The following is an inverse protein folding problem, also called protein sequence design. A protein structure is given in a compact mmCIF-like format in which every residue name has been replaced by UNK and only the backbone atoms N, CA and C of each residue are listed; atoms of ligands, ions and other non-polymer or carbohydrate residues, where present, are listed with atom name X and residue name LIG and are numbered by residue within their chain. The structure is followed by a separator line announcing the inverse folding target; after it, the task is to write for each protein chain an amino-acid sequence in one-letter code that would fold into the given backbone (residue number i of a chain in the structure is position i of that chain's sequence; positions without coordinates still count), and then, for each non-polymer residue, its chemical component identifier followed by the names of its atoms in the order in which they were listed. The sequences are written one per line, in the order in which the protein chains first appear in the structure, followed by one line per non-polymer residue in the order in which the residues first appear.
data_IF_427358154323
#
_entry.id   IF_427358154323
#
_cell.length_a   1.000
_cell.length_b   1.000
_cell.length_c   1.000
_cell.angle_alpha   90.00
_cell.angle_beta   90.00
_cell.angle_gamma   90.00
#
_symmetry.space_group_name_H-M   'P 1'
#
loop_
_entity.id
_entity.type
_entity.pdbx_description
1 polymer ?
#
# COMPACT_ATOMS: atom_id res chain seq x y z
N UNK A 1 -60.44 1.73 18.77
CA UNK A 1 -59.44 0.92 18.67
C UNK A 1 -59.04 0.70 17.68
N UNK A 2 -57.64 0.48 17.32
CA UNK A 2 -56.79 0.29 16.20
C UNK A 2 -57.52 -0.49 15.25
N UNK A 3 -57.20 -0.35 13.73
CA UNK A 3 -56.44 -1.26 12.73
C UNK A 3 -56.46 -0.77 11.80
N UNK A 4 -54.35 -0.39 11.18
CA UNK A 4 -54.12 -0.43 10.24
C UNK A 4 -54.71 -0.14 8.83
N UNK A 5 -53.89 0.11 7.66
CA UNK A 5 -54.42 -0.12 6.37
C UNK A 5 -54.08 0.92 5.17
N UNK A 6 -52.70 1.11 4.97
CA UNK A 6 -51.69 0.75 3.92
C UNK A 6 -52.97 1.17 2.35
N UNK A 7 -51.75 2.19 1.46
CA UNK A 7 -51.03 1.76 0.11
C UNK A 7 -50.90 2.97 -1.21
N UNK A 8 -50.06 3.51 -1.55
CA UNK A 8 -50.39 3.71 -2.91
C UNK A 8 -50.31 4.96 -3.76
N UNK A 9 -48.99 5.41 -3.52
CA UNK A 9 -48.70 6.40 -4.95
C UNK A 9 -49.28 7.16 -5.87
N UNK A 10 -48.51 8.21 -6.27
CA UNK A 10 -48.48 8.47 -7.88
C UNK A 10 -46.83 9.32 -8.02
N UNK A 11 -46.32 9.14 -8.70
CA UNK A 11 -45.19 10.20 -9.27
C UNK A 11 -45.16 11.62 -9.87
N UNK A 12 -44.38 12.18 -10.03
CA UNK A 12 -43.89 13.07 -11.04
C UNK A 12 -42.36 13.42 -11.29
N UNK A 13 -42.35 12.98 -12.53
CA UNK A 13 -40.98 12.78 -13.68
C UNK A 13 -40.66 14.85 -13.35
N UNK A 14 -39.23 14.76 -13.21
CA UNK A 14 -38.78 15.66 -13.15
C UNK A 14 -37.52 15.53 -14.59
N UNK A 15 -37.46 15.38 -15.84
CA UNK A 15 -36.74 15.37 -16.91
C UNK A 15 -35.28 16.65 -16.95
N UNK A 16 -34.45 16.21 -16.35
CA UNK A 16 -33.33 17.32 -16.11
C UNK A 16 -32.25 16.78 -17.65
N UNK A 17 -32.54 16.70 -18.06
CA UNK A 17 -31.31 17.10 -19.08
C UNK A 17 -30.41 18.40 -19.31
N UNK A 18 -28.97 17.77 -18.72
CA UNK A 18 -27.85 19.52 -19.06
C UNK A 18 -26.48 18.49 -18.98
N UNK A 19 -26.47 18.84 -19.98
CA UNK A 19 -25.09 18.37 -20.93
C UNK A 19 -23.53 17.87 -20.27
N UNK A 20 -22.96 16.85 -20.80
CA UNK A 20 -21.37 17.11 -20.73
C UNK A 20 -20.87 18.54 -20.38
N UNK A 21 -20.13 18.36 -19.66
CA UNK A 21 -18.48 19.19 -19.67
C UNK A 21 -17.57 17.93 -19.59
N UNK A 22 -17.34 17.92 -20.09
CA UNK A 22 -15.43 17.18 -20.83
C UNK A 22 -14.97 18.39 -19.64
N UNK A 23 -14.24 18.03 -18.72
CA UNK A 23 -12.58 18.66 -18.20
C UNK A 23 -13.28 18.54 -16.57
N UNK A 24 -13.75 17.84 -16.22
CA UNK A 24 -13.66 17.66 -14.60
C UNK A 24 -13.50 16.48 -13.98
N UNK A 25 -12.26 15.93 -14.05
CA UNK A 25 -12.19 14.38 -13.39
C UNK A 25 -12.96 13.86 -12.33
N UNK A 26 -13.66 13.51 -12.55
CA UNK A 26 -14.69 12.96 -11.25
C UNK A 26 -15.15 11.20 -11.69
N UNK A 27 -13.86 10.82 -10.39
CA UNK A 27 -14.12 9.46 -9.82
C UNK A 27 -15.77 8.94 -9.84
N UNK A 28 -15.99 7.95 -10.22
CA UNK A 28 -17.45 6.90 -9.44
C UNK A 28 -17.56 7.63 -8.14
N UNK A 29 -17.81 8.16 -7.26
CA UNK A 29 -18.00 8.14 -5.72
C UNK A 29 -18.35 6.88 -5.69
N UNK A 30 -17.71 6.01 -4.75
CA UNK A 30 -17.73 5.16 -4.78
C UNK A 30 -18.67 3.67 -4.06
N UNK A 31 -19.12 2.56 -4.19
CA UNK A 31 -19.44 1.78 -3.10
C UNK A 31 -18.22 2.27 -1.29
N UNK A 32 -18.89 2.23 -0.85
CA UNK A 32 -17.77 2.73 0.74
C UNK A 32 -18.23 2.00 1.25
N UNK A 33 -17.03 0.89 2.18
CA UNK A 33 -16.68 0.62 3.06
C UNK A 33 -16.44 0.59 4.30
N UNK A 34 -17.30 0.60 5.36
CA UNK A 34 -17.27 1.40 6.61
C UNK A 34 -16.26 0.08 7.56
N UNK A 35 -15.39 1.06 7.58
CA UNK A 35 -13.98 0.31 8.95
C UNK A 35 -14.55 0.62 10.34
N UNK A 36 -14.04 -0.29 11.31
CA UNK A 36 -14.38 -0.24 12.07
C UNK A 36 -13.40 0.67 12.92
N UNK A 37 -13.36 1.83 13.11
CA UNK A 37 -12.09 2.76 13.39
C UNK A 37 -11.81 3.78 13.46
N UNK A 38 -10.67 4.45 13.78
CA UNK A 38 -10.41 5.88 13.43
C UNK A 38 -8.49 5.68 13.18
N UNK A 39 -8.01 6.22 11.98
CA UNK A 39 -6.40 6.40 11.79
C UNK A 39 -6.18 4.92 11.37
N UNK A 40 -5.66 5.17 9.87
CA UNK A 40 -5.57 3.72 8.82
C UNK A 40 -4.50 3.73 8.29
N UNK A 41 -3.42 3.07 7.87
CA UNK A 41 -2.43 3.57 8.06
C UNK A 41 -1.35 2.24 7.10
N UNK A 42 -2.41 1.07 6.72
CA UNK A 42 -1.76 -0.13 5.74
C UNK A 42 -2.80 -0.67 5.08
N UNK A 43 -3.10 -0.92 4.15
CA UNK A 43 -3.80 -1.43 3.10
C UNK A 43 -3.29 -2.74 2.22
N UNK A 44 -3.64 -3.47 1.95
CA UNK A 44 -3.25 -4.54 0.99
C UNK A 44 -4.43 -4.96 0.19
N UNK A 45 -4.75 -5.51 -1.26
CA UNK A 45 -5.54 -6.05 -1.87
C UNK A 45 -4.75 -7.73 -2.22
N UNK A 46 -5.45 -8.95 -2.35
CA UNK A 46 -5.27 -9.97 -2.19
C UNK A 46 -6.11 -10.97 -2.36
N UNK A 47 -5.91 -12.40 -2.95
CA UNK A 47 -7.52 -13.42 -3.13
C UNK A 47 -6.92 -14.14 -1.94
N UNK A 48 -7.52 -14.13 -0.66
CA UNK A 48 -7.14 -15.22 0.58
C UNK A 48 -8.34 -15.82 0.19
N UNK A 49 -9.04 -16.15 -0.57
CA UNK A 49 -10.13 -17.34 -0.73
C UNK A 49 -10.00 -18.28 -1.87
N UNK A 50 -8.97 -18.03 -2.82
CA UNK A 50 -8.81 -18.59 -3.72
C UNK A 50 -9.82 -18.49 -5.24
N UNK A 51 -10.57 -17.21 -5.39
CA UNK A 51 -11.75 -17.63 -6.05
C UNK A 51 -11.49 -16.40 -7.60
N UNK A 52 -10.37 -16.37 -7.20
CA UNK A 52 -9.92 -15.09 -8.38
C UNK A 52 -9.90 -13.49 -8.16
N UNK A 53 -10.42 -13.22 -7.24
CA UNK A 53 -11.18 -11.81 -6.82
C UNK A 53 -10.07 -11.40 -6.12
N UNK A 54 -9.48 -9.75 -6.18
CA UNK A 54 -9.42 -8.77 -4.93
C UNK A 54 -10.32 -8.88 -3.76
N UNK A 55 -9.50 -9.37 -2.72
CA UNK A 55 -10.50 -9.20 -1.18
C UNK A 55 -9.22 -7.61 -0.95
N UNK A 56 -9.86 -7.29 0.25
CA UNK A 56 -9.50 -6.62 1.16
C UNK A 56 -9.06 -6.56 2.25
N UNK A 57 -7.38 -6.46 2.94
CA UNK A 57 -7.40 -6.25 4.32
C UNK A 57 -6.74 -4.89 4.62
N UNK A 58 -7.18 -4.26 5.64
CA UNK A 58 -7.00 -3.36 6.27
C UNK A 58 -6.71 -2.90 7.60
N UNK A 59 -5.29 -2.16 8.09
CA UNK A 59 -5.00 -1.90 9.44
C UNK A 59 -5.18 -0.54 10.34
N UNK A 60 -5.92 -0.33 10.85
CA UNK A 60 -6.12 0.99 11.80
C UNK A 60 -5.21 0.82 13.55
N UNK A 61 -4.81 1.53 13.70
CA UNK A 61 -3.45 1.95 14.20
C UNK A 61 -3.79 2.40 15.95
N UNK A 62 -5.63 2.77 16.28
CA UNK A 62 -5.99 2.25 17.41
C UNK A 62 -6.71 0.83 17.45
N UNK A 63 -6.76 0.19 17.13
CA UNK A 63 -7.56 -1.22 17.04
C UNK A 63 -6.38 -2.04 17.44
N UNK A 64 -6.96 -3.36 17.69
CA UNK A 64 -6.28 -4.73 17.96
C UNK A 64 -6.40 -5.76 16.81
N UNK A 65 -6.67 -5.35 15.88
CA UNK A 65 -7.49 -6.11 14.56
C UNK A 65 -6.75 -5.39 13.29
N UNK A 66 -6.93 -6.72 12.57
CA UNK A 66 -6.48 -5.94 10.83
C UNK A 66 -8.25 -6.72 10.40
N UNK A 67 -8.81 -5.65 9.23
CA UNK A 67 -10.21 -6.04 8.85
C UNK A 67 -10.02 -6.74 7.47
N UNK A 68 -10.90 -7.62 7.28
CA UNK A 68 -10.48 -8.68 5.73
C UNK A 68 -12.44 -7.77 5.20
N UNK A 69 -11.98 -7.55 4.10
CA UNK A 69 -13.64 -7.93 3.27
C UNK A 69 -13.14 -8.69 2.06
N UNK A 70 -13.82 -9.80 1.67
CA UNK A 70 -13.86 -10.40 0.31
C UNK A 70 -14.26 -10.20 -0.69
N UNK A 71 -13.57 -10.32 -1.59
CA UNK A 71 -14.02 -9.44 -3.16
C UNK A 71 -15.38 -9.94 -3.76
N UNK A 72 -16.38 -9.53 -4.13
CA UNK A 72 -17.54 -9.78 -4.71
C UNK A 72 -17.36 -9.40 -6.38
N UNK A 73 -16.14 -8.97 -6.39
CA UNK A 73 -15.83 -9.21 -8.29
C UNK A 73 -16.57 -7.46 -8.62
N UNK A 74 -17.09 -7.03 -8.01
CA UNK A 74 -17.57 -5.29 -7.91
C UNK A 74 -17.81 -4.47 -6.43
N UNK A 75 -16.69 -4.80 -5.86
CA UNK A 75 -16.70 -4.35 -4.62
C UNK A 75 -16.13 -5.54 -3.62
N UNK A 76 -16.63 -5.40 -2.57
CA UNK A 76 -16.68 -6.16 -1.62
C UNK A 76 -17.34 -5.95 -0.40
N UNK A 77 -17.66 -7.50 0.27
CA UNK A 77 -18.50 -7.88 1.35
C UNK A 77 -18.48 -7.47 2.56
N UNK A 78 -19.03 -7.97 3.07
CA UNK A 78 -18.96 -7.38 4.94
C UNK A 78 -17.60 -7.47 5.37
N UNK A 79 -17.18 -6.67 6.19
CA UNK A 79 -16.04 -6.65 7.27
C UNK A 79 -15.54 -7.82 8.26
N UNK A 80 -14.79 -8.75 8.66
CA UNK A 80 -14.71 -9.62 9.09
C UNK A 80 -13.47 -8.85 9.95
N UNK A 81 -13.13 -8.66 11.56
CA UNK A 81 -11.90 -8.23 12.32
C UNK A 81 -11.54 -9.27 12.57
N UNK A 82 -9.99 -9.75 12.29
CA UNK A 82 -8.96 -10.95 13.29
C UNK A 82 -8.10 -10.32 14.23
N UNK A 83 -7.88 -10.81 14.75
CA UNK A 83 -7.25 -10.14 16.60
C UNK A 83 -5.55 -10.25 15.44
N UNK A 84 -4.86 -8.95 16.11
CA UNK A 84 -3.39 -8.61 16.46
C UNK A 84 -3.02 -7.99 17.29
N UNK A 85 -1.59 -7.99 17.44
CA UNK A 85 -0.88 -7.31 18.72
C UNK A 85 -1.77 -5.28 18.33
N UNK A 86 -1.77 -4.85 19.16
CA UNK A 86 -1.48 -3.49 19.51
C UNK A 86 -1.16 -2.89 18.41
N UNK A 87 -1.89 -1.94 17.80
CA UNK A 87 -1.71 -0.75 16.34
C UNK A 87 -0.94 -1.31 15.50
N UNK A 88 -1.65 -2.65 14.87
CA UNK A 88 -1.47 -2.50 13.46
C UNK A 88 -1.43 -1.31 12.38
N UNK A 89 0.18 -1.34 12.01
CA UNK A 89 0.30 0.06 10.92
C UNK A 89 0.96 -0.70 9.58
N UNK A 90 2.01 -1.36 9.71
CA UNK A 90 2.19 -1.85 8.32
C UNK A 90 1.68 -3.37 8.39
N UNK A 91 1.60 -3.61 6.97
CA UNK A 91 0.43 -5.27 6.57
C UNK A 91 1.40 -5.42 5.51
N UNK A 92 1.36 -7.09 5.47
CA UNK A 92 1.75 -7.19 4.02
C UNK A 92 1.32 -9.04 3.71
N UNK A 93 1.78 -9.61 2.77
CA UNK A 93 0.70 -11.10 2.64
C UNK A 93 1.94 -11.90 2.11
N UNK A 94 1.80 -12.85 2.38
CA UNK A 94 3.06 -14.15 1.56
C UNK A 94 2.45 -15.63 2.07
N UNK A 95 2.84 -16.55 1.94
CA UNK A 95 2.76 -17.65 2.15
C UNK A 95 3.54 -18.21 3.18
N UNK A 96 4.06 -17.67 4.38
CA UNK A 96 4.76 -18.25 5.45
C UNK A 96 4.84 -19.09 5.97
N UNK A 97 4.20 -20.68 5.58
CA UNK A 97 3.86 -21.58 5.89
C UNK A 97 4.15 -22.44 4.68
N UNK A 98 4.37 -22.39 3.64
CA UNK A 98 3.99 -22.79 2.44
C UNK A 98 3.47 -23.35 2.35
N UNK A 99 2.09 -23.38 2.85
CA UNK A 99 1.08 -24.39 2.22
C UNK A 99 -0.13 -23.72 1.12
N UNK A 100 0.33 -22.98 0.13
CA UNK A 100 -0.02 -22.45 -0.73
C UNK A 100 -1.50 -21.55 -0.45
N UNK A 101 -1.54 -20.98 0.68
CA UNK A 101 -2.22 -20.14 1.20
C UNK A 101 -1.69 -18.51 1.61
N UNK A 102 -2.14 -17.63 1.03
CA UNK A 102 -1.95 -16.41 1.57
C UNK A 102 -2.43 -15.60 3.38
N UNK A 103 -1.32 -15.85 3.60
CA UNK A 103 -1.16 -15.29 5.42
C UNK A 103 -0.78 -13.58 5.16
N UNK A 104 -1.26 -13.08 6.30
CA UNK A 104 -1.39 -11.98 6.98
C UNK A 104 -0.03 -11.48 7.86
N UNK A 105 0.90 -10.54 7.73
CA UNK A 105 1.79 -10.02 8.68
C UNK A 105 1.24 -9.01 8.80
N UNK A 106 1.61 -8.25 9.75
CA UNK A 106 1.36 -7.04 10.40
C UNK A 106 2.56 -6.52 11.59
N UNK A 107 3.05 -5.11 11.52
CA UNK A 107 3.62 -4.35 12.22
C UNK A 107 2.96 -3.59 13.17
N UNK A 108 3.44 -4.08 14.29
CA UNK A 108 2.31 -3.70 15.69
C UNK A 108 2.87 -2.22 16.05
N UNK A 109 2.90 -1.53 15.98
CA UNK A 109 3.40 0.32 16.59
C UNK A 109 3.04 0.50 18.43
N UNK A 110 2.02 -0.23 19.23
CA UNK A 110 2.05 -0.44 20.94
C UNK A 110 2.88 -0.88 21.74
N UNK A 111 2.85 -0.52 22.90
CA UNK A 111 3.64 -0.49 23.89
C UNK A 111 4.46 -2.71 23.57
N UNK A 112 4.02 -3.11 23.18
CA UNK A 112 4.27 -4.52 22.98
C UNK A 112 5.25 -4.55 21.79
N UNK A 113 4.87 -3.72 20.86
CA UNK A 113 5.77 -3.55 19.65
C UNK A 113 6.31 -4.96 18.76
N UNK A 114 5.10 -5.54 18.74
CA UNK A 114 4.80 -6.87 18.04
C UNK A 114 4.92 -6.76 16.46
N UNK A 115 4.95 -8.22 16.08
CA UNK A 115 4.46 -8.44 14.82
C UNK A 115 3.82 -9.54 14.60
N UNK A 116 2.58 -9.65 14.03
CA UNK A 116 1.84 -10.51 14.00
C UNK A 116 1.89 -11.60 13.02
N UNK A 117 1.99 -12.65 12.94
CA UNK A 117 1.39 -13.18 11.70
C UNK A 117 -0.09 -14.10 12.05
N UNK A 118 -1.05 -13.78 11.12
CA UNK A 118 -2.40 -14.81 10.75
C UNK A 118 -2.31 -15.52 9.62
N UNK A 119 -2.11 -17.28 9.55
CA UNK A 119 -2.33 -18.29 9.16
C UNK A 119 -3.27 -17.88 8.50
N UNK A 120 -3.46 -18.18 6.77
CA UNK A 120 -4.52 -18.26 6.04
C UNK A 120 -5.08 -19.78 6.22
N UNK A 121 -6.94 -19.78 5.70
CA UNK A 121 -7.07 -21.24 5.92
C UNK A 121 -7.21 -21.25 4.44
N UNK A 122 -7.16 -20.56 3.67
CA UNK A 122 -7.42 -20.20 1.98
C UNK A 122 -9.13 -20.23 1.88
N UNK A 123 -9.90 -19.98 2.57
CA UNK A 123 -11.16 -19.86 2.42
C UNK A 123 -11.88 -17.87 2.93
N UNK A 124 -10.29 -17.18 3.24
CA UNK A 124 -10.67 -15.88 3.19
C UNK A 124 -10.69 -15.81 4.70
N UNK A 125 -10.74 -17.20 5.52
CA UNK A 125 -10.62 -16.60 6.75
C UNK A 125 -8.85 -16.74 7.47
N UNK A 126 -8.82 -16.63 8.22
CA UNK A 126 -7.53 -16.64 9.28
C UNK A 126 -7.41 -17.10 10.93
N UNK A 127 -6.29 -18.02 10.64
CA UNK A 127 -5.77 -18.67 12.24
C UNK A 127 -5.49 -17.26 13.23
N UNK A 128 -6.21 -17.68 14.45
CA UNK A 128 -5.11 -16.90 15.81
C UNK A 128 -4.09 -16.55 15.61
N UNK A 129 -3.48 -15.32 15.54
CA UNK A 129 -2.29 -14.51 15.79
C UNK A 129 -1.28 -15.35 16.27
N UNK A 130 0.23 -15.40 15.62
CA UNK A 130 1.69 -15.70 16.51
C UNK A 130 2.00 -14.39 16.74
N UNK A 131 2.17 -13.85 17.69
CA UNK A 131 3.11 -12.56 18.00
C UNK A 131 4.55 -12.31 18.22
N UNK A 132 5.28 -11.85 17.55
CA UNK A 132 7.28 -11.70 17.78
C UNK A 132 7.23 -10.65 18.34
N UNK A 133 7.65 -10.52 19.90
CA UNK A 133 8.23 -8.80 20.17
C UNK A 133 9.55 -8.80 19.94
N UNK A 134 9.67 -7.42 19.53
CA UNK A 134 11.02 -6.98 18.98
C UNK A 134 12.13 -6.20 19.77
N UNK A 135 10.87 -5.51 20.75
CA UNK A 135 11.48 -4.79 21.82
C UNK A 135 11.97 -3.83 21.15
N UNK A 136 11.16 -3.17 20.13
CA UNK A 136 11.53 -1.62 19.23
C UNK A 136 10.18 -1.57 18.95
N UNK A 137 9.70 -0.30 18.42
CA UNK A 137 8.61 0.29 17.91
C UNK A 137 8.89 0.52 16.05
N UNK A 138 7.85 -0.76 15.68
CA UNK A 138 8.06 -1.25 14.36
C UNK A 138 6.81 -0.54 13.51
N UNK A 139 6.94 0.28 12.56
CA UNK A 139 5.73 0.96 11.47
C UNK A 139 5.42 0.20 10.47
N UNK A 140 6.59 -0.38 9.53
CA UNK A 140 6.55 -0.39 8.34
C UNK A 140 7.23 -1.54 8.02
N UNK A 141 6.84 -2.67 6.99
CA UNK A 141 7.33 -3.48 7.02
C UNK A 141 7.37 -4.07 5.35
N UNK A 142 8.19 -5.01 4.72
CA UNK A 142 8.25 -5.43 3.47
C UNK A 142 8.71 -7.08 3.31
N UNK A 143 8.10 -7.93 2.82
CA UNK A 143 8.44 -9.34 2.37
C UNK A 143 9.01 -9.45 1.42
N UNK A 144 10.43 -9.97 1.50
CA UNK A 144 11.15 -10.63 0.56
C UNK A 144 11.87 -12.20 0.78
N UNK A 145 12.34 -13.16 0.06
CA UNK A 145 13.62 -13.86 0.57
C UNK A 145 14.66 -13.34 0.48
N UNK A 146 15.47 -12.64 1.69
CA UNK A 146 16.30 -12.08 1.74
C UNK A 146 17.57 -12.52 2.11
N UNK A 147 17.41 -14.36 2.31
CA UNK A 147 18.07 -15.81 2.31
C UNK A 147 18.46 -16.53 1.22
N UNK A 148 17.58 -16.50 0.32
CA UNK A 148 17.34 -17.45 -0.87
C UNK A 148 17.07 -18.78 -0.90
N UNK A 149 16.55 -18.97 0.55
CA UNK A 149 16.26 -20.11 0.93
C UNK A 149 14.89 -20.58 0.51
N UNK A 150 14.07 -19.57 -0.56
CA UNK A 150 12.53 -19.83 -0.93
C UNK A 150 11.42 -19.31 0.32
N UNK A 151 11.67 -19.02 1.69
CA UNK A 151 10.98 -18.55 2.65
C UNK A 151 10.64 -17.32 2.48
N UNK A 152 9.71 -16.27 2.55
CA UNK A 152 9.23 -15.17 3.18
C UNK A 152 9.56 -15.21 4.36
N UNK A 153 11.06 -13.52 4.10
CA UNK A 153 11.52 -12.89 5.53
C UNK A 153 10.85 -11.72 5.41
N UNK A 154 10.91 -10.95 6.61
CA UNK A 154 10.23 -9.59 6.72
C UNK A 154 11.54 -8.68 7.57
N UNK A 155 11.32 -7.68 6.33
CA UNK A 155 12.62 -6.63 7.01
C UNK A 155 11.63 -5.22 7.63
N UNK A 156 11.81 -4.97 8.84
CA UNK A 156 10.77 -4.05 9.19
C UNK A 156 11.75 -2.67 10.04
N UNK A 157 10.65 -1.18 9.77
CA UNK A 157 11.61 -0.49 9.25
C UNK A 157 11.08 0.51 11.32
N UNK A 158 11.95 0.72 11.71
CA UNK A 158 11.28 1.56 13.39
C UNK A 158 10.72 2.94 12.87
N UNK A 159 9.96 3.22 13.64
CA UNK A 159 9.28 4.80 13.85
C UNK A 159 10.59 5.79 14.58
N UNK A 160 10.36 7.11 13.15
CA UNK A 160 11.05 8.13 13.64
C UNK A 160 10.83 8.89 14.42
N UNK A 161 10.20 8.65 15.56
CA UNK A 161 9.91 9.22 16.96
C UNK A 161 10.92 8.33 17.90
N UNK A 162 11.74 7.84 17.62
CA UNK A 162 12.20 7.20 18.59
C UNK A 162 13.93 7.12 18.46
N UNK A 163 14.55 7.08 19.10
CA UNK A 163 16.32 7.51 19.15
C UNK A 163 17.24 6.31 18.72
N UNK A 164 16.58 5.37 18.93
CA UNK A 164 17.29 3.93 17.94
C UNK A 164 16.44 3.69 16.13
N UNK A 165 16.58 4.67 15.45
CA UNK A 165 16.33 4.46 14.12
C UNK A 165 17.36 2.99 13.49
N UNK A 166 16.38 2.06 13.24
CA UNK A 166 16.98 0.58 12.59
C UNK A 166 15.79 0.11 11.54
N UNK A 167 17.00 -0.72 10.86
CA UNK A 167 15.83 -1.78 10.36
C UNK A 167 16.14 -3.27 11.09
N UNK A 168 14.92 -3.64 11.60
CA UNK A 168 15.16 -5.26 11.88
C UNK A 168 14.37 -6.50 10.74
N UNK A 169 15.81 -7.65 10.13
CA UNK A 169 15.00 -8.50 9.88
C UNK A 169 14.65 -9.71 10.50
N UNK A 170 13.41 -10.30 10.14
CA UNK A 170 13.07 -11.74 11.04
C UNK A 170 13.03 -12.62 9.63
N UNK A 171 13.48 -13.68 9.73
CA UNK A 171 14.07 -15.06 9.00
C UNK A 171 13.01 -15.57 9.21
N UNK A 172 12.56 -16.21 7.77
CA UNK A 172 11.11 -17.29 7.82
C UNK A 172 11.88 -18.71 8.49
N UNK A 173 11.15 -19.58 9.03
CA UNK A 173 11.42 -21.09 9.37
C UNK A 173 10.76 -21.85 8.24
N UNK A 174 9.42 -21.76 7.27
CA UNK A 174 8.77 -22.04 6.48
C UNK A 174 7.49 -22.78 7.33
N UNK A 175 7.15 -22.35 7.92
CA UNK A 175 6.50 -23.05 9.17
C UNK A 175 5.28 -21.72 9.75
N UNK A 176 5.20 -20.76 9.36
CA UNK A 176 4.61 -19.66 9.71
C UNK A 176 5.38 -18.95 10.69
N UNK A 177 6.51 -19.70 11.41
CA UNK A 177 7.53 -18.98 12.18
C UNK A 177 8.52 -18.05 11.69
N UNK A 178 9.04 -16.95 12.61
CA UNK A 178 10.38 -16.28 12.23
C UNK A 178 11.61 -16.75 13.60
N UNK A 179 12.67 -16.67 12.56
CA UNK A 179 13.95 -16.15 13.90
C UNK A 179 14.24 -14.78 13.80
N UNK A 180 15.39 -14.69 14.44
CA UNK A 180 15.94 -13.31 14.54
C UNK A 180 16.89 -12.79 13.46
N UNK A 181 17.09 -12.12 12.65
CA UNK A 181 17.57 -11.79 11.58
C UNK A 181 18.96 -10.84 11.97
N UNK A 182 19.35 -9.75 11.05
CA UNK A 182 20.31 -9.04 10.85
C UNK A 182 19.36 -7.34 11.63
N UNK A 183 19.94 -6.87 12.29
CA UNK A 183 19.73 -5.31 12.13
C UNK A 183 20.52 -4.01 12.16
N UNK A 184 19.87 -3.26 11.22
CA UNK A 184 20.91 -2.53 10.14
C UNK A 184 20.45 -1.08 10.41
N UNK A 185 21.58 -0.40 10.87
CA UNK A 185 21.46 0.91 11.42
C UNK A 185 21.27 1.80 10.14
N UNK A 186 20.47 3.20 10.69
CA UNK A 186 20.32 4.42 10.11
C UNK A 186 19.08 4.50 9.05
N UNK A 187 18.64 3.68 9.50
CA UNK A 187 17.10 3.26 8.19
C UNK A 187 16.28 3.68 8.97
N UNK A 188 14.72 4.74 8.76
CA UNK A 188 14.07 4.71 8.89
C UNK A 188 12.63 3.97 8.47
N UNK A 189 11.61 4.58 8.37
CA UNK A 189 10.35 3.73 8.21
C UNK A 189 9.97 3.06 6.71
N UNK A 190 10.50 4.13 5.51
CA UNK A 190 10.37 3.26 4.63
C UNK A 190 10.99 2.66 4.14
N UNK A 191 10.84 1.34 3.45
CA UNK A 191 10.78 0.07 2.80
C UNK A 191 10.78 -0.23 1.88
N UNK A 192 11.76 -0.83 0.69
CA UNK A 192 11.13 -1.63 -0.37
C UNK A 192 12.14 -2.57 -0.48
N UNK A 193 11.82 -3.68 -1.02
CA UNK A 193 12.99 -5.16 -1.57
C UNK A 193 12.80 -5.20 -2.99
N UNK A 194 14.07 -5.88 -3.41
CA UNK A 194 13.94 -5.60 -4.80
C UNK A 194 15.64 -6.11 -5.20
N UNK A 195 15.98 -6.74 -6.47
CA UNK A 195 17.39 -6.77 -6.90
C UNK A 195 17.78 -5.31 -7.66
N UNK A 196 18.25 -4.58 -7.06
CA UNK A 196 18.40 -3.30 -7.90
C UNK A 196 20.01 -3.46 -8.15
N UNK A 197 20.38 -4.55 -8.66
CA UNK A 197 22.11 -4.44 -8.73
C UNK A 197 22.22 -5.76 -9.94
N UNK A 198 20.97 -6.09 -10.17
CA UNK A 198 21.00 -7.52 -11.17
C UNK A 198 21.57 -8.74 -11.27
N UNK A 199 21.96 -8.70 -9.21
CA UNK A 199 22.43 -10.08 -9.43
C UNK A 199 22.03 -11.47 -8.56
N UNK A 200 20.71 -11.22 -8.78
CA UNK A 200 19.43 -12.49 -8.51
C UNK A 200 19.06 -12.48 -6.96
N UNK A 201 19.56 -11.69 -6.46
CA UNK A 201 19.88 -11.39 -4.75
C UNK A 201 18.67 -10.34 -4.65
N UNK A 202 17.99 -10.51 -3.24
CA UNK A 202 16.98 -9.07 -2.89
C UNK A 202 17.74 -8.35 -2.22
N UNK A 203 17.81 -6.58 -2.50
CA UNK A 203 18.42 -5.76 -2.03
C UNK A 203 16.82 -5.42 -1.34
N UNK A 204 17.77 -3.92 0.20
CA UNK A 204 17.12 -3.52 0.48
C UNK A 204 16.90 -2.04 0.38
N UNK A 205 15.95 -1.14 0.39
CA UNK A 205 16.13 0.12 0.25
C UNK A 205 15.31 1.19 1.53
N UNK A 206 15.59 2.02 2.54
CA UNK A 206 14.91 2.23 3.25
C UNK A 206 15.74 3.98 3.23
N UNK A 207 14.27 4.50 3.39
CA UNK A 207 13.82 5.84 3.85
C UNK A 207 14.65 6.25 4.83
N UNK A 208 15.30 7.65 4.73
CA UNK A 208 15.42 8.41 6.11
C UNK A 208 14.90 9.51 6.07
N UNK A 209 16.13 10.63 7.17
CA UNK A 209 15.03 11.95 6.95
C UNK A 209 15.45 12.96 5.95
N UNK A 210 16.63 12.39 5.13
CA UNK A 210 16.80 13.44 3.75
C UNK A 210 17.74 12.67 2.83
N UNK A 211 17.60 11.29 2.61
CA UNK A 211 18.17 10.48 1.84
C UNK A 211 17.13 9.03 1.63
N UNK A 212 17.66 8.19 1.12
CA UNK A 212 17.41 6.77 1.32
C UNK A 212 19.00 5.83 1.04
N UNK A 213 18.72 4.54 1.79
CA UNK A 213 19.93 3.84 2.13
C UNK A 213 19.90 2.64 1.16
N UNK A 214 20.63 2.06 0.23
CA UNK A 214 20.69 0.90 -0.30
C UNK A 214 21.71 -0.14 0.44
N UNK A 215 20.88 -1.32 0.55
CA UNK A 215 22.04 -2.40 1.33
C UNK A 215 21.23 -3.09 0.13
N UNK A 216 22.90 -3.41 -0.26
CA UNK A 216 22.92 -4.50 -1.59
C UNK A 216 23.06 -6.06 -0.22
N UNK A 217 21.77 -6.92 -1.07
CA UNK A 217 21.61 -8.00 -0.45
C UNK A 217 23.23 -9.57 -0.37
N UNK A 218 23.53 -10.20 0.40
CA UNK A 218 24.30 -10.91 0.04
C UNK A 218 23.65 -12.15 -0.43
N UNK A 219 22.17 -12.56 0.18
CA UNK A 219 22.01 -13.99 -0.52
C UNK A 219 21.88 -14.80 0.58
N UNK A 220 22.47 -14.40 1.94
CA UNK A 220 22.60 -15.51 3.09
C UNK A 220 21.85 -15.28 4.56
N UNK A 221 20.57 -13.76 4.06
CA UNK A 221 20.05 -12.84 5.27
C UNK A 221 21.25 -11.84 5.58
N UNK A 222 22.14 -11.27 4.83
CA UNK A 222 22.86 -10.58 5.66
C UNK A 222 23.27 -9.52 4.26
N UNK A 223 23.27 -8.06 4.62
CA UNK A 223 23.39 -6.90 3.35
C UNK A 223 24.82 -6.33 3.78
N UNK A 224 25.22 -6.00 2.35
CA UNK A 224 26.70 -5.00 2.41
C UNK A 224 26.47 -3.67 3.30
N UNK A 225 27.28 -2.98 3.02
CA UNK A 225 27.07 -1.20 4.22
C UNK A 225 26.36 -0.53 2.70
N UNK A 226 25.58 0.29 4.03
CA UNK A 226 25.03 0.77 3.28
C UNK A 226 25.15 1.60 2.08
N UNK A 227 24.61 2.46 1.15
CA UNK A 227 25.16 3.85 0.39
C UNK A 227 24.09 4.25 0.05
N UNK A 228 24.60 5.72 0.60
CA UNK A 228 22.90 7.20 1.00
C UNK A 228 22.94 7.68 -0.43
N UNK A 229 21.95 7.89 -0.87
CA UNK A 229 21.15 8.93 -1.80
C UNK A 229 20.26 9.85 -1.71
N UNK A 230 20.50 11.11 -1.70
CA UNK A 230 20.12 12.15 -0.88
C UNK A 230 18.40 12.23 -1.89
N UNK A 231 17.59 12.42 -1.20
CA UNK A 231 16.46 12.79 -1.06
C UNK A 231 15.97 14.32 -1.07
N UNK A 232 14.56 14.45 -1.86
CA UNK A 232 13.92 16.14 -1.20
C UNK A 232 13.81 16.25 -0.09
N UNK A 233 13.21 15.42 0.66
CA UNK A 233 13.30 15.42 2.18
C UNK A 233 12.95 14.10 3.32
N UNK A 234 12.19 14.10 3.85
CA UNK A 234 12.23 13.23 4.96
C UNK A 234 11.22 11.96 4.27
N UNK A 235 11.41 10.73 4.04
CA UNK A 235 11.06 9.29 3.14
C UNK A 235 10.40 8.85 4.18
N UNK A 236 8.88 8.87 3.99
CA UNK A 236 8.32 8.45 5.00
C UNK A 236 7.43 7.17 3.91
N UNK A 237 7.42 7.02 2.53
CA UNK A 237 7.06 6.25 1.65
C UNK A 237 8.15 5.84 0.49
N UNK A 238 8.29 5.00 -0.24
CA UNK A 238 9.14 4.71 -0.85
C UNK A 238 8.84 3.60 -1.46
N UNK A 239 9.07 3.15 -3.04
CA UNK A 239 8.61 2.25 -3.91
C UNK A 239 9.86 2.24 -5.01
N UNK A 240 9.74 0.73 -5.30
CA UNK A 240 10.94 0.44 -6.56
C UNK A 240 9.79 -0.05 -7.93
N UNK A 241 10.18 0.65 -8.88
CA UNK A 241 9.48 0.04 -10.46
C UNK A 241 10.98 0.74 -11.39
N UNK A 242 10.87 -0.56 -12.95
CA UNK A 242 11.65 0.27 -13.80
C UNK A 242 10.52 1.98 -14.38
N UNK A 243 10.86 2.65 -14.24
CA UNK A 243 9.97 3.97 -14.54
C UNK A 243 10.54 4.25 -16.55
N UNK A 244 11.90 3.62 -16.98
CA UNK A 244 12.05 3.76 -17.75
C UNK A 244 12.25 2.81 -18.83
N UNK A 245 11.83 1.43 -18.26
CA UNK A 245 11.61 0.64 -19.29
C UNK A 245 13.19 -0.06 -19.56
N UNK A 246 14.81 0.05 -18.86
CA UNK A 246 15.31 -0.36 -19.45
C UNK A 246 15.92 -2.35 -18.36
N UNK A 247 15.05 -2.44 -17.79
CA UNK A 247 14.79 -3.45 -16.84
C UNK A 247 15.45 -3.30 -15.35
N UNK A 248 15.88 -2.47 -14.96
CA UNK A 248 16.34 -2.14 -13.86
C UNK A 248 15.43 -1.55 -12.78
N UNK A 249 15.51 -1.50 -11.52
CA UNK A 249 14.52 -1.00 -10.67
C UNK A 249 15.34 0.33 -10.64
N UNK A 250 14.34 1.12 -10.66
CA UNK A 250 14.31 2.61 -10.19
C UNK A 250 14.22 2.86 -8.53
N UNK A 251 13.91 4.01 -7.68
CA UNK A 251 13.68 4.37 -6.45
C UNK A 251 12.49 5.88 -7.16
N UNK A 252 11.60 5.38 -6.40
CA UNK A 252 10.84 6.54 -6.03
C UNK A 252 10.19 6.84 -4.86
N UNK A 253 10.27 8.18 -4.29
CA UNK A 253 10.07 8.51 -2.86
C UNK A 253 9.17 9.47 -2.56
N UNK A 254 8.16 9.71 -1.54
CA UNK A 254 7.62 10.88 -1.32
C UNK A 254 7.78 11.64 0.09
N UNK A 255 8.13 12.96 0.03
CA UNK A 255 8.31 13.48 1.19
C UNK A 255 7.17 14.29 1.51
N UNK A 256 7.02 13.63 2.96
CA UNK A 256 6.04 14.59 3.32
C UNK A 256 5.22 15.57 3.66
N UNK A 257 6.47 15.98 3.70
CA UNK A 257 6.14 18.00 4.62
C UNK A 257 6.45 18.78 3.16
N UNK A 258 7.04 18.32 2.11
CA UNK A 258 7.42 19.02 1.48
C UNK A 258 6.35 19.13 -0.15
N UNK A 259 5.79 18.14 -0.23
CA UNK A 259 4.96 18.41 -1.74
C UNK A 259 5.76 18.03 -2.19
N UNK A 260 6.74 17.01 -2.76
CA UNK A 260 7.78 16.19 -3.45
C UNK A 260 7.39 15.00 -3.71
N UNK A 261 7.27 14.60 -4.92
CA UNK A 261 7.58 12.86 -5.25
C UNK A 261 9.19 13.09 -6.09
N UNK A 262 10.48 11.93 -5.32
CA UNK A 262 11.58 12.41 -6.21
C UNK A 262 11.78 10.53 -6.88
N UNK A 263 12.31 10.68 -8.07
CA UNK A 263 12.25 9.43 -8.94
C UNK A 263 14.09 9.55 -9.06
N UNK A 264 14.67 8.47 -8.77
CA UNK A 264 15.92 8.24 -8.85
C UNK A 264 16.34 6.99 -10.01
N UNK A 265 16.73 7.60 -10.75
CA UNK A 265 17.22 6.10 -11.84
C UNK A 265 17.87 5.03 -11.82
N UNK A 266 17.64 3.74 -11.60
CA UNK A 266 18.67 3.04 -11.32
C UNK A 266 19.66 2.79 -12.10
N UNK A 267 20.85 2.33 -11.83
CA UNK A 267 22.14 2.52 -13.05
C UNK A 267 22.45 0.72 -13.17
N UNK A 268 21.55 -0.24 -12.68
CA UNK A 268 21.62 -1.46 -12.22
C UNK A 268 22.49 -2.30 -11.95
N UNK A 269 23.55 -1.39 -11.00
CA UNK A 269 24.42 -1.94 -10.29
C UNK A 269 24.70 -1.76 -8.66
N UNK A 270 23.24 -1.33 -8.19
CA UNK A 270 22.99 -1.02 -7.16
C UNK A 270 23.41 0.69 -6.86
N UNK A 271 23.81 1.50 -7.78
CA UNK A 271 23.62 2.51 -7.78
C UNK A 271 22.42 3.26 -8.86
N UNK A 272 22.83 4.36 -8.21
CA UNK A 272 21.51 5.62 -8.55
C UNK A 272 21.89 6.81 -8.82
N UNK A 273 21.19 7.33 -9.96
CA UNK A 273 21.09 9.12 -10.50
C UNK A 273 21.06 9.47 -10.09
N UNK A 274 21.20 11.10 -10.52
CA UNK A 274 20.71 11.94 -9.51
C UNK A 274 19.00 12.25 -9.55
N UNK A 275 18.30 12.32 -8.80
CA UNK A 275 17.07 12.90 -8.65
C UNK A 275 16.30 13.74 -9.17
N UNK A 276 15.58 13.51 -9.79
CA UNK A 276 14.82 14.34 -10.40
C UNK A 276 13.28 14.50 -9.79
N UNK A 277 13.08 15.98 -9.11
CA UNK A 277 11.91 16.18 -8.57
C UNK A 277 10.69 16.57 -8.98
N UNK A 278 9.54 16.25 -8.66
CA UNK A 278 8.04 16.55 -9.13
C UNK A 278 6.97 16.90 -8.20
N UNK A 279 6.23 18.64 -8.27
CA UNK A 279 5.64 18.83 -7.23
C UNK A 279 4.31 18.17 -7.16
N UNK A 280 3.93 17.55 -5.99
CA UNK A 280 3.06 17.04 -5.63
C UNK A 280 2.25 17.50 -4.22
N UNK A 281 0.90 17.27 -4.00
CA UNK A 281 0.24 17.93 -2.53
C UNK A 281 1.21 17.76 -1.68
N UNK A 282 1.62 18.76 -0.70
CA UNK A 282 2.19 18.12 0.99
C UNK A 282 1.36 17.70 1.87
N UNK A 283 1.89 17.53 3.21
CA UNK A 283 1.76 16.19 3.87
C UNK A 283 0.78 15.15 2.49
N UNK A 284 1.78 14.02 1.84
CA UNK A 284 0.65 13.34 1.16
C UNK A 284 1.39 12.01 2.11
N UNK A 285 0.53 11.16 2.34
CA UNK A 285 0.80 10.10 3.61
C UNK A 285 0.75 8.49 3.29
N UNK A 286 0.74 8.42 1.63
CA UNK A 286 0.88 7.42 1.31
C UNK A 286 1.07 7.28 -0.34
N UNK A 287 1.71 5.93 -1.09
CA UNK A 287 2.52 6.08 -2.39
C UNK A 287 1.98 4.53 -2.90
N UNK A 288 1.44 4.30 -4.03
CA UNK A 288 1.40 3.61 -5.16
C UNK A 288 1.86 3.51 -6.35
N UNK A 289 2.61 2.73 -6.75
CA UNK A 289 2.99 2.38 -8.00
C UNK A 289 2.36 1.41 -9.05
N UNK A 290 1.65 2.64 -9.99
CA UNK A 290 1.26 1.11 -11.05
C UNK A 290 1.05 1.59 -12.39
N UNK A 291 0.66 0.80 -13.11
CA UNK A 291 0.56 1.14 -14.89
C UNK A 291 -0.89 1.52 -14.62
N UNK A 292 -1.44 2.77 -14.24
CA UNK A 292 -2.49 3.16 -14.22
C UNK A 292 -3.75 3.59 -15.08
N UNK A 293 -2.69 4.19 -16.79
CA UNK A 293 -3.43 3.90 -17.87
C UNK A 293 -2.92 2.94 -19.22
N UNK A 294 -2.60 2.09 -18.45
CA UNK A 294 -2.54 0.52 -19.57
C UNK A 294 -1.14 0.96 -21.14
N UNK A 295 -0.53 1.98 -20.67
CA UNK A 295 0.57 2.41 -21.60
C UNK A 295 1.39 1.03 -21.45
N UNK A 296 1.51 1.07 -20.24
CA UNK A 296 2.80 -0.16 -19.81
C UNK A 296 3.63 0.78 -18.86
N UNK A 297 3.90 1.62 -18.27
CA UNK A 297 4.87 2.37 -17.68
C UNK A 297 4.21 2.33 -16.32
N UNK A 298 5.26 2.53 -15.50
CA UNK A 298 4.63 2.96 -13.56
C UNK A 298 4.02 4.02 -13.78
N UNK A 299 3.26 4.75 -13.18
CA UNK A 299 2.34 5.83 -12.52
C UNK A 299 2.47 5.79 -11.49
N UNK A 300 2.56 6.93 -10.87
CA UNK A 300 2.17 7.29 -8.84
C UNK A 300 1.36 8.32 -8.79
N UNK A 301 1.27 7.51 -7.43
CA UNK A 301 -0.07 7.78 -6.91
C UNK A 301 0.02 7.90 -5.77
N UNK A 302 -0.30 9.47 -5.28
CA UNK A 302 -0.09 9.37 -3.64
C UNK A 302 -1.20 10.05 -2.89
N UNK A 303 -1.80 9.76 -1.63
CA UNK A 303 -2.95 10.56 -1.45
C UNK A 303 -2.39 11.40 -0.05
N UNK A 304 -3.03 12.58 -0.10
CA UNK A 304 -3.20 13.91 1.14
C UNK A 304 -4.44 14.27 1.95
N UNK A 305 -4.12 15.32 2.51
CA UNK A 305 -5.76 15.55 2.88
C UNK A 305 -6.64 16.37 1.49
N UNK A 306 -5.91 16.65 0.75
CA UNK A 306 -6.02 17.01 -0.55
C UNK A 306 -6.97 16.63 -1.70
N UNK A 307 -6.84 15.18 -0.95
CA UNK A 307 -7.43 14.07 -2.30
C UNK A 307 -6.02 13.13 -2.36
N UNK A 308 -6.44 12.81 -3.83
CA UNK A 308 -5.53 11.49 -4.48
C UNK A 308 -4.90 12.43 -5.90
N UNK A 309 -3.59 11.99 -5.81
CA UNK A 309 -2.43 12.87 -6.34
C UNK A 309 -2.50 11.45 -7.45
N UNK A 310 -2.23 12.04 -9.21
CA UNK A 310 -1.73 10.77 -10.09
C UNK A 310 -1.02 11.82 -10.86
N UNK A 311 0.31 11.16 -11.40
CA UNK A 311 1.39 11.33 -11.99
C UNK A 311 1.47 10.25 -12.88
N UNK A 312 1.27 10.25 -14.69
CA UNK A 312 1.59 9.20 -14.94
C UNK A 312 2.92 9.09 -15.72
N UNK A 313 3.46 8.17 -15.86
CA UNK A 313 4.71 7.73 -16.49
C UNK A 313 4.94 8.67 -17.94
N UNK A 314 6.25 8.74 -18.31
CA UNK A 314 6.10 8.77 -19.84
C UNK A 314 7.02 7.29 -20.27
N UNK A 315 7.59 6.67 -19.30
CA UNK A 315 8.63 5.06 -20.09
C UNK A 315 9.99 5.97 -20.30
N UNK A 316 10.52 7.18 -19.89
CA UNK A 316 11.60 7.72 -19.89
C UNK A 316 12.30 7.99 -18.85
N UNK A 317 11.80 7.37 -16.92
CA UNK A 317 12.03 7.92 -16.54
C UNK A 317 11.33 9.30 -15.59
N UNK A 318 10.78 9.80 -16.51
CA UNK A 318 10.22 10.90 -16.44
C UNK A 318 8.71 10.99 -15.87
N UNK A 319 7.76 11.34 -14.94
CA UNK A 319 6.62 11.47 -14.79
C UNK A 319 6.03 12.95 -15.78
N UNK A 320 4.56 12.70 -16.04
CA UNK A 320 3.21 13.82 -16.48
C UNK A 320 3.42 14.56 -15.15
N UNK A 321 3.09 15.91 -15.23
CA UNK A 321 2.31 17.11 -14.59
C UNK A 321 1.50 16.11 -13.45
N UNK A 322 1.23 16.11 -12.33
CA UNK A 322 0.14 15.94 -11.22
C UNK A 322 -1.39 16.30 -11.55
N UNK A 323 -1.90 15.36 -11.88
CA UNK A 323 -3.51 15.68 -11.71
C UNK A 323 -4.51 15.34 -10.25
N UNK A 324 -4.77 16.26 -9.67
CA UNK A 324 -5.21 16.53 -8.13
C UNK A 324 -6.77 15.91 -8.80
N UNK A 325 -7.13 14.50 -8.02
CA UNK A 325 -8.45 14.07 -7.68
C UNK A 325 -8.97 14.56 -6.08
N UNK A 326 -10.35 15.55 -6.06
CA UNK A 326 -10.55 15.91 -4.74
C UNK A 326 -12.14 15.31 -4.51
N UNK A 327 -12.42 15.66 -3.32
CA UNK A 327 -14.08 15.30 -2.88
C UNK A 327 -14.32 14.15 -2.58
N UNK A 328 -12.64 13.24 -1.67
CA UNK A 328 -13.27 12.54 -0.85
C UNK A 328 -12.06 12.72 0.24
N UNK A 329 -12.55 12.46 1.49
CA UNK A 329 -11.10 12.57 2.78
C UNK A 329 -10.01 12.01 2.79
N UNK A 330 -9.14 12.88 2.92
CA UNK A 330 -7.64 12.04 3.17
C UNK A 330 -7.46 10.93 2.93
N UNK A 331 -7.08 10.90 2.04
CA UNK A 331 -6.60 9.15 1.66
C UNK A 331 -5.16 9.45 2.02
N UNK A 332 -5.24 8.17 3.20
CA UNK A 332 -3.97 7.84 4.39
C UNK A 332 -3.41 6.74 3.68
N UNK A 333 -4.19 5.51 2.40
CA UNK A 333 -3.00 4.16 2.47
C UNK A 333 -4.28 4.30 1.35
N UNK A 334 -3.56 3.91 0.40
CA UNK A 334 -3.95 3.47 -1.19
C UNK A 334 -3.27 1.81 -1.83
N UNK A 335 -3.78 1.05 -1.99
CA UNK A 335 -3.59 -0.22 -3.02
C UNK A 335 -4.73 -0.13 -4.32
N UNK A 336 -3.55 -0.59 -5.19
CA UNK A 336 -4.04 -0.50 -6.71
C UNK A 336 -4.41 -2.26 -7.11
N UNK A 337 -5.22 -2.73 -8.09
CA UNK A 337 -5.48 -4.20 -8.06
C UNK A 337 -6.82 -4.31 -9.25
N UNK A 338 -7.07 -4.61 -10.08
CA UNK A 338 -7.93 -5.19 -10.76
C UNK A 338 -9.26 -5.76 -10.23
N UNK A 339 -10.10 -5.00 -9.08
CA UNK A 339 -11.28 -4.85 -8.21
C UNK A 339 -12.06 -6.49 -8.73
N UNK A 340 -12.83 -5.27 -9.97
CA UNK A 340 -13.46 -5.79 -11.14
C UNK A 340 -13.80 -6.77 -12.10
N UNK A 341 -12.46 -7.07 -12.40
CA UNK A 341 -12.57 -8.28 -13.26
C UNK A 341 -12.32 -8.00 -14.72
N UNK A 342 -11.98 -6.43 -15.09
CA UNK A 342 -12.31 -5.59 -16.03
C UNK A 342 -10.67 -6.06 -16.90
N UNK A 343 -9.36 -6.51 -16.22
CA UNK A 343 -8.83 -6.24 -16.83
C UNK A 343 -7.43 -5.10 -16.47
N UNK A 344 -8.05 -3.91 -15.90
CA UNK A 344 -7.81 -2.16 -15.31
C UNK A 344 -7.46 -2.52 -14.13
N UNK A 345 -6.30 -1.76 -13.79
CA UNK A 345 -5.68 -1.56 -12.38
C UNK A 345 -6.90 -0.22 -12.15
N UNK A 346 -7.54 -1.18 -10.56
CA UNK A 346 -8.61 0.23 -9.79
C UNK A 346 -7.57 0.72 -8.77
N UNK A 347 -8.17 1.66 -8.31
CA UNK A 347 -7.63 2.31 -6.97
C UNK A 347 -8.12 2.11 -5.67
N UNK A 348 -7.98 1.53 -4.59
CA UNK A 348 -8.16 1.32 -3.53
C UNK A 348 -7.63 2.60 -2.18
N UNK A 349 -8.40 3.07 -2.08
CA UNK A 349 -8.27 4.27 -0.62
C UNK A 349 -8.46 4.03 0.56
N UNK A 350 -7.78 3.95 1.15
CA UNK A 350 -8.09 3.83 2.84
C UNK A 350 -8.58 5.37 3.11
N UNK A 351 -9.30 5.77 3.84
CA UNK A 351 -9.89 7.44 4.01
C UNK A 351 -10.05 7.58 5.23
N UNK A 352 -9.92 8.86 6.05
CA UNK A 352 -9.76 9.45 7.34
C UNK A 352 -11.09 10.42 7.17
N UNK A 353 -11.77 10.89 8.37
CA UNK A 353 -12.68 12.00 8.35
C UNK A 353 -12.72 12.49 9.73
N UNK A 354 -11.98 12.68 10.39
CA UNK A 354 -12.03 13.16 11.80
C UNK A 354 -12.80 12.17 13.09
N UNK A 355 -13.93 11.06 12.35
CA UNK A 355 -14.80 11.04 13.10
C UNK A 355 -14.74 9.25 12.62
N UNK A 356 -14.63 8.72 11.81
CA UNK A 356 -14.66 7.46 11.43
C UNK A 356 -13.61 6.99 10.22
N UNK A 357 -13.14 5.63 10.03
CA UNK A 357 -12.22 5.44 8.44
C UNK A 357 -13.49 4.49 7.88
N UNK A 358 -12.79 4.57 6.54
CA UNK A 358 -13.54 3.89 5.14
C UNK A 358 -12.63 3.64 4.17
N UNK A 359 -13.07 2.60 3.45
CA UNK A 359 -12.23 2.42 2.32
C UNK A 359 -13.00 3.23 0.86
N UNK A 360 -12.44 3.67 -0.11
CA UNK A 360 -13.42 3.77 -1.05
C UNK A 360 -12.34 2.86 -2.17
N UNK A 361 -13.60 2.47 -2.88
CA UNK A 361 -13.06 1.87 -4.54
C UNK A 361 -13.55 2.86 -5.68
N UNK A 362 -12.59 3.04 -6.24
CA UNK A 362 -12.05 3.83 -7.48
C UNK A 362 -11.71 3.16 -8.83
N UNK A 363 -13.31 2.58 -9.36
CA UNK A 363 -12.70 2.11 -10.74
C UNK A 363 -12.42 2.70 -11.96
N UNK A 364 -11.39 1.89 -12.71
CA UNK A 364 -10.36 2.72 -13.50
C UNK A 364 -11.45 2.09 -15.23
N UNK A 365 -11.42 3.03 -16.24
CA UNK A 365 -12.65 2.69 -17.26
C UNK A 365 -11.61 3.09 -18.93
N UNK A 366 -10.38 2.87 -19.03
CA UNK A 366 -9.51 2.04 -20.30
C UNK A 366 -8.87 2.99 -20.32
N UNK A 367 -8.73 4.36 -20.26
CA UNK A 367 -7.49 5.47 -20.47
C UNK A 367 -6.67 6.04 -19.09
N UNK A 368 -6.56 5.86 -18.05
CA UNK A 368 -6.38 6.71 -17.19
C UNK A 368 -6.82 7.66 -16.76
N UNK A 369 -7.93 7.88 -17.42
CA UNK A 369 -8.81 8.48 -17.37
C UNK A 369 -10.09 7.96 -16.39
N UNK A 370 -10.46 7.53 -15.31
CA UNK A 370 -10.95 7.61 -14.01
C UNK A 370 -12.43 8.15 -14.83
N UNK A 371 -12.91 7.11 -15.48
CA UNK A 371 -14.86 7.87 -16.22
C UNK A 371 -15.84 7.40 -14.55
N UNK A 372 -17.13 7.79 -14.84
CA UNK A 372 -18.36 7.62 -14.19
C UNK A 372 -19.06 6.33 -15.16
N UNK A 373 -19.29 5.20 -14.12
CA UNK A 373 -20.13 4.11 -14.69
C UNK A 373 -21.47 4.74 -14.94
N UNK A 374 -22.30 3.81 -15.82
CA UNK A 374 -23.69 4.33 -15.77
C UNK A 374 -24.35 3.47 -14.19
N UNK A 375 -25.09 4.38 -13.55
CA UNK A 375 -26.50 4.24 -12.67
C UNK A 375 -27.45 2.87 -13.01
N UNK A 376 -27.23 1.63 -12.35
CA UNK A 376 -28.37 0.62 -12.61
C UNK A 376 -29.69 1.10 -12.22
N UNK A 377 -30.61 1.13 -12.87
CA UNK A 377 -31.71 1.79 -12.82
C UNK A 377 -32.60 0.71 -11.65
#
# INVERSE_FOLDING_TARGET
MQVNGLFLAFATTAVLAVCASADTGRFIQPSQIALNGTFNTGVVLADFNGDGKQDLAVTLDFTDVVQVALGTGNGFGPVVNYATGGGPFGIAVADFNRDGKLDIVTANYDDTNTVSVLLGNGDGTFQPPINYSLGKSVTNLVVADFNGDGTPDVALGSGQFYNDISVSVLVGNGDGTFRAGPTLGHAGPALAAGDVNGDGKIDLVAGSAASVQVFLGKGDGNFQQSVSYTTSGMTFHLALADFNHDGKLDIVTVAFYKGLASVLLGNGNGTFQTRVDYGIVAFSASLAVTDLDGDGHPDLLTGSGAGLSVLLGNGDGTLRRQTLYGGFPEPTAIATGDVNGDGQTDVVTVNNNNTYSYASLLINTGFGKLLAAPEYD
#
